data_IF_955249143422
#
_entry.id   IF_955249143422
#
_cell.length_a   1.000
_cell.length_b   1.000
_cell.length_c   1.000
_cell.angle_alpha   90.00
_cell.angle_beta   90.00
_cell.angle_gamma   90.00
#
_symmetry.space_group_name_H-M   'P 1'
#
loop_
_entity.id
_entity.type
_entity.pdbx_description
1 polymer ?
#
# COMPACT_ATOMS: atom_id res chain seq x y z
N UNK A 1 -19.88 14.97 5.61
CA UNK A 1 -20.24 15.58 4.54
C UNK A 1 -19.39 14.58 3.64
N UNK A 2 -19.60 14.43 2.32
CA UNK A 2 -19.66 13.67 1.65
C UNK A 2 -18.88 14.27 0.14
N UNK A 3 -17.49 14.05 -0.58
CA UNK A 3 -16.69 14.46 -1.57
C UNK A 3 -17.27 13.08 -2.34
N UNK A 4 -17.06 13.50 -3.59
CA UNK A 4 -17.21 12.62 -5.04
C UNK A 4 -15.94 13.07 -5.61
N UNK A 5 -15.13 12.14 -5.66
CA UNK A 5 -13.91 12.45 -7.06
C UNK A 5 -14.11 11.19 -8.10
N UNK A 6 -13.84 11.93 -9.55
CA UNK A 6 -13.54 11.16 -10.39
C UNK A 6 -12.72 11.55 -11.42
N UNK A 7 -11.91 10.79 -11.72
CA UNK A 7 -10.71 10.61 -12.49
C UNK A 7 -10.89 9.68 -14.09
N UNK A 8 -10.04 10.27 -14.70
CA UNK A 8 -9.57 9.33 -16.17
C UNK A 8 -8.30 9.28 -16.24
N UNK A 9 -7.26 8.13 -16.32
CA UNK A 9 -6.38 7.85 -16.20
C UNK A 9 -5.80 7.53 -18.27
N UNK A 10 -4.51 7.55 -18.29
CA UNK A 10 -4.08 7.17 -19.65
C UNK A 10 -4.85 8.05 -21.05
N UNK A 11 -4.30 9.07 -21.98
CA UNK A 11 -4.63 9.24 -23.16
C UNK A 11 -4.78 8.08 -24.24
N UNK A 12 -3.85 7.36 -24.33
CA UNK A 12 -4.02 6.46 -25.80
C UNK A 12 -4.60 5.10 -25.51
N UNK A 13 -5.54 4.81 -25.58
CA UNK A 13 -6.63 3.62 -25.67
C UNK A 13 -6.36 2.74 -24.79
N UNK A 14 -6.03 3.00 -23.32
CA UNK A 14 -6.19 2.15 -22.06
C UNK A 14 -6.74 3.57 -21.17
N UNK A 15 -7.76 3.23 -20.90
CA UNK A 15 -8.39 4.29 -19.51
C UNK A 15 -8.87 3.29 -18.65
N UNK A 16 -9.16 4.34 -17.31
CA UNK A 16 -9.74 3.57 -16.11
C UNK A 16 -10.60 4.62 -15.64
N UNK A 17 -11.72 4.12 -15.44
CA UNK A 17 -12.39 5.34 -15.04
C UNK A 17 -12.75 4.89 -13.58
N UNK A 18 -12.43 5.28 -12.85
CA UNK A 18 -13.03 5.24 -11.02
C UNK A 18 -14.08 6.75 -10.27
N UNK A 19 -14.10 5.75 -9.52
CA UNK A 19 -15.49 7.02 -8.75
C UNK A 19 -14.54 6.64 -7.29
N UNK A 20 -14.48 7.74 -6.76
CA UNK A 20 -13.96 7.80 -5.05
C UNK A 20 -14.88 8.37 -4.25
N UNK A 21 -15.61 7.78 -3.21
CA UNK A 21 -16.43 8.04 -2.15
C UNK A 21 -15.81 8.34 -0.90
N UNK A 22 -15.84 9.13 -0.40
CA UNK A 22 -15.24 9.81 1.10
C UNK A 22 -16.35 10.07 2.07
N UNK A 23 -16.03 9.36 3.51
CA UNK A 23 -17.37 9.65 4.17
C UNK A 23 -16.34 10.07 5.24
N UNK A 24 -17.05 10.96 6.07
CA UNK A 24 -16.42 11.56 6.82
C UNK A 24 -17.03 11.52 8.42
N UNK A 25 -16.59 11.30 9.61
CA UNK A 25 -17.63 11.29 10.62
C UNK A 25 -16.89 11.87 11.43
N UNK A 26 -17.67 12.06 12.62
CA UNK A 26 -17.36 12.85 13.93
C UNK A 26 -16.14 12.79 14.72
N UNK A 27 -15.64 11.37 14.76
CA UNK A 27 -14.54 10.84 14.88
C UNK A 27 -13.29 11.10 14.36
N UNK A 28 -13.13 11.99 13.14
CA UNK A 28 -12.13 12.10 12.43
C UNK A 28 -11.88 10.60 11.65
N UNK A 29 -12.90 9.84 11.23
CA UNK A 29 -12.42 8.60 10.61
C UNK A 29 -12.90 8.81 9.01
N UNK A 30 -12.39 8.29 8.39
CA UNK A 30 -12.47 8.46 6.55
C UNK A 30 -12.97 7.19 6.31
N UNK A 31 -13.73 7.05 5.72
CA UNK A 31 -14.21 5.82 4.97
C UNK A 31 -14.01 6.20 3.47
N UNK A 32 -13.24 5.24 2.97
CA UNK A 32 -12.89 5.48 1.86
C UNK A 32 -13.64 4.20 0.74
N UNK A 33 -14.30 4.72 -0.20
CA UNK A 33 -15.13 3.36 -1.31
C UNK A 33 -14.71 3.16 -2.17
N UNK A 34 -14.15 3.19 -3.22
CA UNK A 34 -13.73 3.57 -4.97
C UNK A 34 -14.34 1.89 -5.33
N UNK A 35 -14.82 2.25 -7.06
CA UNK A 35 -15.32 1.71 -7.91
C UNK A 35 -14.58 1.61 -8.51
N UNK A 36 -13.82 0.78 -9.28
CA UNK A 36 -12.61 0.78 -10.49
C UNK A 36 -13.17 0.31 -11.67
N UNK A 37 -12.91 0.83 -12.94
CA UNK A 37 -13.42 0.39 -14.41
C UNK A 37 -12.69 0.63 -15.67
N UNK A 38 -11.71 -0.14 -15.62
CA UNK A 38 -10.87 -0.28 -16.91
C UNK A 38 -11.39 -0.79 -18.08
N UNK A 39 -11.23 0.04 -19.42
CA UNK A 39 -11.93 -0.05 -20.65
C UNK A 39 -10.11 -0.38 -21.57
N UNK A 40 -10.20 -0.71 -22.96
CA UNK A 40 -9.74 -0.93 -23.85
C UNK A 40 -8.68 -2.00 -23.54
N UNK A 41 -7.53 -2.31 -24.06
CA UNK A 41 -6.96 -3.61 -24.10
C UNK A 41 -5.63 -3.33 -22.77
N UNK A 42 -6.26 -3.19 -21.63
CA UNK A 42 -4.90 -3.05 -20.43
C UNK A 42 -5.43 -5.05 -19.99
N UNK A 43 -4.65 -5.75 -19.62
CA UNK A 43 -4.29 -7.13 -19.54
C UNK A 43 -4.83 -7.19 -17.84
N UNK A 44 -3.49 -6.27 -17.38
CA UNK A 44 -3.30 -5.99 -15.86
C UNK A 44 -2.44 -5.15 -15.32
N UNK A 45 -3.34 -5.10 -13.84
CA UNK A 45 -2.67 -3.57 -13.15
C UNK A 45 -0.87 -4.08 -12.47
N UNK A 46 -0.12 -3.34 -12.12
CA UNK A 46 0.76 -2.96 -11.36
C UNK A 46 0.67 -3.16 -10.13
N UNK A 47 -0.54 -2.52 -9.76
CA UNK A 47 -1.02 -2.21 -8.68
C UNK A 47 -2.61 -1.65 -8.17
N UNK A 48 -3.30 -2.07 -7.63
CA UNK A 48 -4.56 -1.28 -7.45
C UNK A 48 -4.40 -0.51 -5.97
N UNK A 49 -4.54 0.94 -5.75
CA UNK A 49 -4.63 1.50 -4.73
C UNK A 49 -4.29 2.88 -4.35
N UNK A 50 -4.16 3.41 -2.74
CA UNK A 50 -3.77 4.75 -3.05
C UNK A 50 -2.38 5.01 -2.52
N UNK A 51 -1.45 5.69 -2.78
CA UNK A 51 -0.57 6.28 -2.38
C UNK A 51 -0.54 7.64 -1.68
N UNK A 52 0.29 7.75 -0.84
CA UNK A 52 -0.02 9.28 0.11
C UNK A 52 1.44 9.32 0.91
N UNK A 53 1.91 10.70 0.97
CA UNK A 53 2.60 11.02 2.41
C UNK A 53 2.28 11.64 3.49
N UNK A 54 3.22 10.59 4.24
CA UNK A 54 2.92 11.17 5.85
C UNK A 54 4.19 11.53 5.98
N UNK A 55 3.90 12.93 7.29
CA UNK A 55 4.84 13.92 7.48
C UNK A 55 6.06 12.55 8.60
N UNK A 56 7.13 13.48 8.92
CA UNK A 56 8.17 12.69 9.25
C UNK A 56 7.83 12.71 10.38
N UNK A 57 8.65 11.72 11.09
CA UNK A 57 8.42 11.21 12.50
C UNK A 57 7.25 10.52 12.79
N UNK A 58 6.62 9.97 11.77
CA UNK A 58 6.20 8.70 11.84
C UNK A 58 6.66 7.79 11.92
N UNK A 59 7.64 6.53 11.68
CA UNK A 59 8.30 6.34 11.59
C UNK A 59 8.56 4.63 12.08
N UNK A 60 7.04 4.62 13.14
CA UNK A 60 7.00 3.16 13.25
C UNK A 60 5.78 2.78 12.54
N UNK A 61 5.74 1.57 11.58
CA UNK A 61 4.98 0.45 10.86
C UNK A 61 4.82 -0.25 11.60
N UNK A 62 3.91 -0.24 11.68
CA UNK A 62 2.65 -1.84 12.72
C UNK A 62 1.77 -2.62 11.73
N UNK A 63 1.50 -3.47 12.15
CA UNK A 63 0.50 -4.01 10.71
C UNK A 63 -0.70 -5.65 11.45
N UNK A 64 -1.77 -5.76 11.09
CA UNK A 64 -1.61 -7.14 11.51
C UNK A 64 -2.24 -7.89 10.35
N UNK A 65 -1.11 -8.97 9.72
CA UNK A 65 -0.94 -9.66 8.59
C UNK A 65 -0.09 -10.44 8.33
N UNK A 66 -0.15 -11.03 7.53
CA UNK A 66 1.52 -11.76 7.27
C UNK A 66 2.56 -10.80 7.40
N UNK A 67 3.48 -11.89 8.34
CA UNK A 67 4.42 -11.11 8.02
C UNK A 67 6.07 -12.31 8.94
N UNK A 68 6.83 -11.76 9.46
CA UNK A 68 7.07 -10.61 9.90
C UNK A 68 7.93 -9.93 8.78
N UNK A 69 8.17 -10.67 7.84
CA UNK A 69 9.18 -9.78 6.51
C UNK A 69 8.18 -9.42 5.46
N UNK A 70 8.61 -9.21 4.12
CA UNK A 70 8.02 -8.65 3.09
C UNK A 70 6.88 -9.96 2.55
N UNK A 71 5.48 -9.61 1.95
CA UNK A 71 4.91 -10.49 1.73
C UNK A 71 3.80 -10.59 0.81
N UNK A 72 3.63 -11.09 -0.05
CA UNK A 72 3.06 -10.81 -1.48
C UNK A 72 1.73 -12.02 -1.49
N UNK A 73 0.76 -11.69 -2.30
CA UNK A 73 -0.01 -13.02 -3.26
C UNK A 73 0.32 -14.35 -2.75
N UNK A 74 1.62 -13.97 -3.78
CA UNK A 74 2.11 -15.59 -4.25
C UNK A 74 3.53 -15.44 -3.65
N UNK A 75 3.47 -14.99 -2.65
CA UNK A 75 4.82 -15.58 -1.61
C UNK A 75 4.60 -14.97 -0.26
N UNK A 76 4.14 -15.83 0.60
CA UNK A 76 3.55 -15.76 2.20
C UNK A 76 3.50 -16.94 2.75
N UNK A 77 4.30 -18.30 1.68
CA UNK A 77 3.83 -19.55 2.83
C UNK A 77 4.57 -19.93 4.06
N UNK A 78 5.83 -19.35 4.17
CA UNK A 78 6.62 -19.14 5.09
C UNK A 78 6.45 -17.65 6.00
N UNK A 79 5.48 -17.58 5.63
CA UNK A 79 4.95 -16.48 6.91
C UNK A 79 3.76 -16.56 7.69
N UNK A 80 3.73 -15.69 8.32
CA UNK A 80 2.17 -16.21 9.76
C UNK A 80 1.93 -15.05 9.88
N UNK A 81 0.31 -15.16 10.21
CA UNK A 81 -0.95 -14.13 10.60
C UNK A 81 0.05 -13.49 11.83
N UNK A 82 -0.42 -12.91 12.24
CA UNK A 82 -0.02 -11.88 13.09
C UNK A 82 0.46 -10.48 13.16
N UNK A 83 0.45 -10.01 14.74
CA UNK A 83 1.21 -8.49 14.87
C UNK A 83 2.39 -8.34 14.83
N UNK A 84 2.60 -7.63 13.94
CA UNK A 84 4.08 -7.33 14.08
C UNK A 84 4.17 -5.89 13.77
N UNK A 85 5.79 -5.07 14.42
CA UNK A 85 5.94 -3.53 14.46
C UNK A 85 7.74 -3.33 14.05
N UNK A 86 8.22 -2.62 13.29
CA UNK A 86 9.51 -2.12 13.38
C UNK A 86 9.37 -1.08 12.80
N UNK A 87 10.64 -0.62 12.43
CA UNK A 87 10.93 1.03 11.72
C UNK A 87 10.50 1.14 10.32
N UNK A 88 9.93 2.36 9.54
CA UNK A 88 9.85 2.64 8.25
C UNK A 88 11.31 1.69 7.30
N UNK A 89 12.22 1.85 7.85
CA UNK A 89 13.65 1.69 7.59
C UNK A 89 13.69 0.08 7.77
N UNK A 90 13.29 -0.32 8.58
CA UNK A 90 13.69 -2.04 8.92
C UNK A 90 13.00 -2.76 7.47
N UNK A 91 12.20 -1.98 7.11
CA UNK A 91 11.04 -2.74 6.09
C UNK A 91 11.61 -2.92 4.49
N UNK A 92 12.69 -1.77 4.14
CA UNK A 92 12.76 -1.37 3.38
C UNK A 92 13.76 -2.53 2.82
N UNK A 93 13.86 -3.15 1.81
CA UNK A 93 15.09 -4.04 1.58
C UNK A 93 15.91 -2.89 0.69
N UNK A 94 17.39 -3.28 0.84
CA UNK A 94 17.95 -2.36 -0.52
C UNK A 94 18.48 -3.57 -1.87
N UNK A 95 17.84 -3.33 -2.36
CA UNK A 95 18.28 -4.46 -3.62
C UNK A 95 19.70 -3.28 -4.59
N UNK A 96 20.21 -4.06 -5.19
CA UNK A 96 21.32 -3.65 -5.74
C UNK A 96 20.59 -2.70 -7.20
N UNK A 97 19.27 -3.38 -7.94
CA UNK A 97 18.66 -2.33 -8.77
C UNK A 97 17.25 -2.17 -7.67
N UNK A 98 17.58 -0.71 -7.70
CA UNK A 98 16.27 0.28 -6.67
C UNK A 98 15.12 -0.46 -7.53
N UNK A 99 13.89 -0.91 -6.25
CA UNK A 99 12.71 -1.69 -6.81
C UNK A 99 11.83 -1.36 -5.72
N UNK A 100 10.35 -1.28 -5.85
CA UNK A 100 9.44 -1.13 -4.62
C UNK A 100 8.87 -2.64 -3.89
N UNK A 101 9.52 -2.55 -2.36
CA UNK A 101 9.52 -3.43 -1.79
C UNK A 101 8.73 -3.45 -0.02
N UNK A 102 8.97 -3.94 0.63
CA UNK A 102 8.41 -3.86 2.26
C UNK A 102 7.07 -4.70 1.56
N UNK A 103 5.93 -4.99 1.06
CA UNK A 103 4.93 -5.30 1.21
C UNK A 103 4.45 -5.93 1.87
N UNK A 104 3.58 -5.75 2.84
CA UNK A 104 2.57 -6.20 3.67
C UNK A 104 1.27 -6.92 3.16
N UNK A 105 1.48 -8.43 3.17
CA UNK A 105 0.24 -8.68 2.45
C UNK A 105 -1.43 -9.17 3.52
N UNK A 106 -2.22 -9.35 2.51
CA UNK A 106 -3.65 -9.46 3.23
C UNK A 106 -3.54 -8.89 5.27
N UNK A 107 -3.39 -7.88 5.14
CA UNK A 107 -3.75 -7.12 7.09
C UNK A 107 -5.26 -6.24 6.92
N UNK A 108 -5.23 -6.80 8.19
CA UNK A 108 -6.45 -6.21 8.50
C UNK A 108 -6.47 -4.76 8.70
N UNK A 109 -5.16 -4.06 9.45
CA UNK A 109 -4.71 -3.08 9.93
C UNK A 109 -3.25 -2.76 9.34
N UNK A 110 -3.32 -1.81 9.28
CA UNK A 110 -2.00 -1.25 8.99
C UNK A 110 -1.86 0.46 9.65
N UNK A 111 -0.50 0.67 10.34
CA UNK A 111 -0.33 2.00 10.96
C UNK A 111 0.52 2.61 10.85
N UNK A 112 0.82 3.96 11.08
CA UNK A 112 1.98 5.00 10.92
C UNK A 112 2.25 5.92 12.23
N UNK A 113 2.98 5.61 13.07
CA UNK A 113 3.44 6.39 14.29
C UNK A 113 4.11 6.91 14.85
N UNK A 114 4.49 8.24 15.44
CA UNK A 114 5.59 8.35 16.04
C UNK A 114 6.01 7.82 17.45
N UNK A 115 6.98 8.28 17.91
CA UNK A 115 7.26 7.25 19.02
C UNK A 115 6.46 7.19 20.29
N UNK A 116 5.46 8.71 20.25
CA UNK A 116 4.29 8.47 21.56
C UNK A 116 3.40 7.46 21.39
N UNK A 117 3.26 6.60 20.08
CA UNK A 117 2.31 6.41 19.27
C UNK A 117 1.13 7.65 18.59
N UNK A 118 1.64 8.63 18.67
CA UNK A 118 0.46 9.32 17.58
C UNK A 118 0.80 8.88 15.98
N UNK A 119 -0.68 8.99 15.14
CA UNK A 119 -0.35 8.72 14.32
C UNK A 119 -1.43 8.22 13.22
N UNK A 120 -1.73 7.36 12.75
CA UNK A 120 -2.42 7.29 11.54
C UNK A 120 -3.27 5.41 11.47
N UNK A 121 -4.15 4.81 11.73
CA UNK A 121 -4.33 3.31 11.13
C UNK A 121 -5.16 3.91 9.87
N UNK A 122 -4.74 2.17 8.89
CA UNK A 122 -5.95 2.18 8.15
C UNK A 122 -6.32 0.68 8.23
N UNK A 123 -7.59 0.74 7.63
CA UNK A 123 -8.32 -0.92 8.13
C UNK A 123 -8.42 -0.90 6.95
N UNK A 124 -8.40 -2.21 6.87
CA UNK A 124 -9.14 -2.65 5.50
C UNK A 124 -10.38 -3.50 5.55
N UNK A 125 -10.88 -3.07 4.48
CA UNK A 125 -12.80 -3.77 4.32
C UNK A 125 -12.55 -5.18 3.20
N UNK A 126 -12.46 -6.12 3.31
CA UNK A 126 -11.85 -6.98 4.51
C UNK A 126 -10.33 -6.80 4.87
N UNK A 127 -9.54 -6.63 3.79
CA UNK A 127 -8.07 -6.54 3.78
C UNK A 127 -7.31 -5.52 2.81
N UNK A 128 -6.38 -4.69 2.98
CA UNK A 128 -5.63 -4.37 2.52
C UNK A 128 -4.17 -5.12 2.46
N UNK A 129 -3.56 -4.58 1.28
CA UNK A 129 -2.00 -4.46 1.06
C UNK A 129 -1.64 -3.20 1.30
N UNK A 130 -0.12 -3.17 2.19
CA UNK A 130 0.68 -2.31 2.38
C UNK A 130 2.31 -1.76 2.20
N UNK A 131 2.78 -1.32 1.65
CA UNK A 131 3.98 -0.61 2.48
C UNK A 131 4.09 0.36 2.80
N UNK A 132 5.70 0.98 3.84
CA UNK A 132 5.63 1.92 3.84
C UNK A 132 7.09 2.62 3.71
N UNK A 133 7.97 3.23 3.36
CA UNK A 133 8.99 3.80 2.67
C UNK A 133 9.49 5.05 2.50
N UNK A 134 10.76 5.52 2.64
CA UNK A 134 11.67 6.85 2.78
C UNK A 134 12.02 7.38 1.55
N UNK A 135 11.47 6.63 0.58
CA UNK A 135 11.61 6.92 -1.14
C UNK A 135 10.24 7.30 -1.87
N UNK A 136 10.59 8.06 -2.75
CA UNK A 136 9.50 8.25 -3.60
C UNK A 136 9.17 7.36 -4.67
N UNK A 137 7.97 6.90 -5.33
CA UNK A 137 7.95 5.45 -5.92
C UNK A 137 8.57 6.19 -7.70
N UNK A 138 8.60 7.55 -7.70
CA UNK A 138 9.23 8.11 -8.61
C UNK A 138 10.39 7.58 -8.51
N UNK A 139 11.28 7.98 -7.50
CA UNK A 139 13.13 8.08 -7.19
C UNK A 139 13.32 6.32 -7.46
N UNK A 140 12.31 5.65 -6.71
CA UNK A 140 12.62 4.67 -7.54
C UNK A 140 12.73 3.79 -8.50
N UNK A 141 11.64 4.33 -9.33
CA UNK A 141 11.23 4.11 -10.56
C UNK A 141 12.19 4.39 -11.71
N UNK A 142 13.16 5.57 -11.16
CA UNK A 142 14.07 6.25 -11.80
C UNK A 142 15.65 5.91 -11.43
N UNK A 143 16.16 5.36 -10.29
CA UNK A 143 17.23 5.20 -9.86
C UNK A 143 17.56 3.82 -10.45
N UNK A 144 18.38 3.41 -11.00
CA UNK A 144 19.40 2.45 -11.69
C UNK A 144 20.53 1.71 -10.79
N UNK A 145 20.86 2.40 -9.90
CA UNK A 145 21.51 1.33 -8.53
C UNK A 145 21.21 1.86 -7.22
N UNK A 146 21.52 1.43 -6.02
CA UNK A 146 21.26 1.99 -4.76
C UNK A 146 21.83 3.55 -4.18
N UNK A 147 22.65 3.58 -5.03
CA UNK A 147 23.38 5.04 -5.01
C UNK A 147 22.78 6.72 -5.29
N UNK A 148 21.79 6.12 -6.08
CA UNK A 148 20.95 7.12 -6.95
C UNK A 148 19.51 7.38 -6.20
N UNK A 149 19.38 6.76 -4.98
CA UNK A 149 17.95 6.88 -4.32
C UNK A 149 18.07 7.94 -3.40
N UNK A 150 17.44 9.09 -3.37
CA UNK A 150 17.17 10.08 -2.28
C UNK A 150 15.82 9.82 -1.52
N UNK A 151 16.63 9.20 -0.19
CA UNK A 151 15.67 9.25 1.11
C UNK A 151 15.12 10.50 1.34
N UNK A 152 14.01 10.70 1.89
CA UNK A 152 12.84 12.06 2.51
C UNK A 152 12.94 11.80 3.47
N UNK A 153 12.65 12.78 4.59
CA UNK A 153 12.31 12.40 5.87
C UNK A 153 10.77 12.34 6.30
N UNK A 154 10.04 12.37 5.12
CA UNK A 154 8.55 11.93 4.68
C UNK A 154 8.61 10.26 4.71
N UNK A 155 7.56 9.96 4.82
CA UNK A 155 6.89 8.13 4.59
C UNK A 155 6.43 8.45 3.44
N UNK A 156 6.70 7.60 2.51
CA UNK A 156 5.60 7.21 1.08
C UNK A 156 4.97 5.82 1.78
N UNK A 157 3.42 6.31 2.22
CA UNK A 157 2.69 5.55 2.61
C UNK A 157 1.73 4.80 1.33
N UNK A 158 2.14 3.15 0.84
CA UNK A 158 1.07 2.79 0.00
C UNK A 158 -0.07 2.34 0.56
N UNK A 159 -1.26 2.25 0.30
CA UNK A 159 -2.71 1.44 0.92
C UNK A 159 -3.45 0.94 -0.44
N UNK A 160 -3.35 -0.31 -0.62
CA UNK A 160 -3.44 -1.29 -1.44
C UNK A 160 -5.02 -2.04 -1.87
N UNK A 161 -5.70 -2.06 -2.44
CA UNK A 161 -6.46 -2.99 -2.94
C UNK A 161 -5.60 -4.63 -2.98
N UNK A 162 -4.62 -4.14 -4.00
CA UNK A 162 -3.55 -5.46 -4.47
C UNK A 162 -2.50 -4.99 -5.28
N UNK A 163 -1.67 -5.90 -5.14
CA UNK A 163 -0.04 -5.71 -5.85
C UNK A 163 -0.23 -6.68 -6.55
N UNK A 164 0.24 -6.14 -8.23
CA UNK A 164 0.94 -7.79 -8.80
C UNK A 164 1.65 -8.48 -8.20
N UNK A 165 1.96 -9.81 -8.40
CA UNK A 165 2.40 -11.00 -8.10
C UNK A 165 3.98 -10.80 -8.07
N UNK A 166 5.15 -10.61 -7.59
CA UNK A 166 6.41 -11.13 -7.60
C UNK A 166 7.11 -11.97 -9.20
N UNK A 167 6.47 -13.47 -8.60
CA UNK A 167 6.73 -14.20 -9.48
C UNK A 167 8.49 -14.08 -9.27
N UNK A 168 8.71 -15.24 -10.79
CA UNK A 168 9.87 -15.25 -10.39
C UNK A 168 10.54 -15.06 -11.89
N UNK A 169 10.02 -13.86 -12.68
CA UNK A 169 10.42 -13.58 -14.47
C UNK A 169 11.82 -12.81 -14.52
N UNK A 170 12.23 -12.34 -13.35
CA UNK A 170 13.59 -11.75 -13.72
C UNK A 170 14.43 -12.99 -14.11
N UNK A 171 14.21 -14.05 -13.45
CA UNK A 171 14.90 -15.18 -14.02
C UNK A 171 14.62 -16.58 -14.24
N UNK A 172 13.15 -16.51 -14.00
CA UNK A 172 12.04 -17.63 -14.30
C UNK A 172 11.02 -17.40 -15.13
N UNK A 173 9.79 -18.32 -14.97
CA UNK A 173 8.66 -18.30 -15.54
C UNK A 173 7.70 -16.74 -14.90
N UNK A 174 6.93 -16.25 -15.98
CA UNK A 174 6.01 -15.47 -15.31
C UNK A 174 4.77 -15.84 -14.00
N UNK A 175 4.24 -14.95 -13.02
CA UNK A 175 3.53 -15.64 -12.13
C UNK A 175 2.41 -16.57 -12.62
N UNK A 176 2.14 -17.48 -11.98
CA UNK A 176 0.72 -17.96 -12.12
C UNK A 176 -0.23 -17.17 -12.19
N UNK A 177 -1.69 -17.92 -13.08
CA UNK A 177 -2.61 -16.93 -13.92
C UNK A 177 -3.59 -16.56 -12.09
N UNK A 178 -3.28 -17.72 -11.16
CA UNK A 178 -4.71 -17.55 -10.13
C UNK A 178 -3.95 -16.13 -9.35
N UNK A 179 -2.54 -15.87 -9.45
CA UNK A 179 -2.03 -14.87 -8.84
C UNK A 179 -2.02 -13.13 -9.46
N UNK A 180 -2.16 -13.56 -10.76
CA UNK A 180 -2.69 -12.15 -11.93
C UNK A 180 -3.55 -11.03 -11.29
N UNK A 181 -2.66 -9.78 -11.09
CA UNK A 181 -4.16 -8.74 -11.49
C UNK A 181 -4.69 -8.08 -11.92
N UNK A 182 -5.42 -8.98 -12.96
CA UNK A 182 -6.93 -8.85 -14.31
C UNK A 182 -6.92 -7.76 -13.98
N UNK A 183 -6.95 -6.96 -15.18
CA UNK A 183 -7.71 -5.40 -15.43
C UNK A 183 -9.44 -5.97 -15.52
N UNK A 184 -10.12 -5.74 -14.53
CA UNK A 184 -11.04 -5.91 -14.49
C UNK A 184 -12.03 -5.16 -13.44
N UNK A 185 -13.11 -5.16 -13.61
CA UNK A 185 -14.15 -4.31 -12.81
C UNK A 185 -13.96 -4.52 -11.04
N UNK A 186 -13.66 -3.49 -10.74
CA UNK A 186 -13.32 -3.67 -8.85
C UNK A 186 -13.77 -2.94 -8.35
N UNK A 187 -14.75 -3.04 -7.03
CA UNK A 187 -14.91 -1.72 -5.96
C UNK A 187 -14.22 -2.58 -4.69
N UNK A 188 -13.61 -1.90 -3.67
CA UNK A 188 -12.87 -1.68 -2.29
C UNK A 188 -13.12 -0.65 -1.39
N UNK A 189 -13.01 -1.06 -0.49
CA UNK A 189 -13.07 0.24 0.41
C UNK A 189 -11.89 -0.68 1.79
N UNK A 190 -11.65 0.77 2.54
CA UNK A 190 -11.01 0.87 3.69
C UNK A 190 -11.38 2.17 4.24
N UNK A 191 -10.46 1.88 5.44
CA UNK A 191 -10.80 3.46 6.35
C UNK A 191 -9.12 3.89 6.94
N UNK A 192 -9.14 5.01 6.85
CA UNK A 192 -8.44 5.86 7.61
C UNK A 192 -8.57 6.62 9.03
N UNK A 193 -7.79 6.87 10.03
CA UNK A 193 -8.04 7.88 11.13
C UNK A 193 -7.00 7.67 12.21
N UNK A 194 -6.73 8.83 12.67
CA UNK A 194 -5.95 9.22 13.47
C UNK A 194 -6.09 8.31 15.02
N UNK A 195 -4.78 8.21 15.37
CA UNK A 195 -4.65 7.74 16.36
C UNK A 195 -3.83 8.80 17.48
N UNK A 196 -4.93 9.12 18.65
CA UNK A 196 -4.67 9.99 19.43
C UNK A 196 -3.96 8.76 20.89
N UNK A 197 -2.75 8.98 21.33
CA UNK A 197 -1.63 8.73 22.48
C UNK A 197 -2.93 7.62 23.48
N UNK A 198 -2.47 6.48 23.16
CA UNK A 198 -3.15 5.36 24.33
C UNK A 198 -3.22 6.27 25.39
N UNK A 199 -4.04 6.60 25.74
CA UNK A 199 -4.94 6.60 27.52
C UNK A 199 -4.45 4.68 27.96
N UNK A 200 -3.27 4.52 29.02
CA UNK A 200 -3.04 3.48 29.39
C UNK A 200 -3.72 3.62 30.63
N UNK A 201 -5.74 3.06 30.47
CA UNK A 201 -6.22 2.93 31.24
C UNK A 201 -5.05 2.17 32.45
N UNK A 202 -4.83 2.73 34.03
CA UNK A 202 -4.44 1.54 34.96
C UNK A 202 -5.67 0.45 35.81
#
# INVERSE_FOLDING_TARGET
>A
DFCLSRGLGDVYKRQVEYITKYIVDSSGKVQIDTDLKPFGNIISFPRIGYTMTVKSGNDTFSWYGYGPYDTYNDRHSGARLGRFSGTVDEQFTHHAYPQENGNKYHCSWVSLTDNEGIGLVAEGMPFIESSAMHYSLENLSEAIDESQLKRTDNVTWNLDYKTYPIGNRSCGPPPLEQYVLFAEPVSFSFSIYPVLKKKVFQ
#
